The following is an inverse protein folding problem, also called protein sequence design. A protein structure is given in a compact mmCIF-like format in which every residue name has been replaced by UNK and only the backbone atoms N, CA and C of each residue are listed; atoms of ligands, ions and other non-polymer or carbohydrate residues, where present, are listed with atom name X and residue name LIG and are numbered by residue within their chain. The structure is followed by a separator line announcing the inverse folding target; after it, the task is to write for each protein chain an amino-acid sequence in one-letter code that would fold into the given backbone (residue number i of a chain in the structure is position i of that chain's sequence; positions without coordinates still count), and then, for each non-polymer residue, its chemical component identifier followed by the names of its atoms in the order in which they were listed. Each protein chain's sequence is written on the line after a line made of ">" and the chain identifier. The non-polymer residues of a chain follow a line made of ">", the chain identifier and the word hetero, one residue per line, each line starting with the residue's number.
data_IF_208060776655
#
_entry.id   IF_208060776655
#
_cell.length_a   1.000
_cell.length_b   1.000
_cell.length_c   1.000
_cell.angle_alpha   90.00
_cell.angle_beta   90.00
_cell.angle_gamma   90.00
#
_symmetry.space_group_name_H-M   'P 1'
#
loop_
_entity.id
_entity.type
_entity.pdbx_description
1 polymer ?
#
# COMPACT_ATOMS: atom_id res chain seq x y z
N UNK A 1 -18.15 -17.34 1.23
CA UNK A 1 -17.01 -18.34 1.03
C UNK A 1 -16.66 -18.24 -0.61
N UNK A 2 -17.23 -17.50 -1.37
CA UNK A 2 -17.04 -17.85 -3.03
C UNK A 2 -15.71 -17.14 -3.22
N UNK A 3 -15.22 -16.18 -2.70
CA UNK A 3 -13.82 -15.91 -3.06
C UNK A 3 -12.24 -17.29 -2.75
N UNK A 4 -12.60 -17.76 -1.90
CA UNK A 4 -11.85 -19.14 -1.27
C UNK A 4 -12.06 -20.24 -1.92
N UNK A 5 -13.07 -20.40 -3.36
CA UNK A 5 -13.42 -21.42 -3.78
C UNK A 5 -12.77 -22.28 -4.87
N UNK A 6 -11.43 -21.81 -5.03
CA UNK A 6 -10.27 -22.21 -6.12
C UNK A 6 -9.69 -22.66 -4.77
N UNK A 7 -9.52 -22.77 -3.15
CA UNK A 7 -8.49 -23.36 -2.76
C UNK A 7 -8.99 -24.05 -1.99
N UNK A 8 -8.09 -25.42 -1.74
CA UNK A 8 -8.35 -26.59 -1.08
C UNK A 8 -7.25 -26.89 0.24
N UNK A 9 -7.36 -27.68 0.99
CA UNK A 9 -6.44 -27.56 2.03
C UNK A 9 -5.05 -28.41 1.77
N UNK A 10 -5.73 -29.29 0.74
CA UNK A 10 -4.33 -29.95 -0.39
C UNK A 10 -3.25 -28.97 -1.09
N UNK A 11 -3.29 -28.06 -1.22
CA UNK A 11 -3.01 -26.68 -1.77
C UNK A 11 -1.40 -26.49 -1.00
N UNK A 12 -1.24 -26.54 0.06
CA UNK A 12 -0.26 -26.62 0.63
C UNK A 12 0.11 -25.01 1.09
N UNK A 13 -0.82 -24.52 1.20
CA UNK A 13 -0.39 -22.60 1.29
C UNK A 13 -0.40 -22.12 2.51
N UNK A 14 1.52 -22.40 2.93
CA UNK A 14 1.71 -22.07 3.95
C UNK A 14 2.26 -20.68 3.85
N UNK A 15 2.51 -19.96 5.01
CA UNK A 15 3.24 -18.53 4.81
C UNK A 15 4.35 -18.40 4.03
N UNK A 16 5.43 -20.12 4.04
CA UNK A 16 6.68 -19.67 3.70
C UNK A 16 6.84 -19.73 1.73
N UNK A 17 5.58 -21.04 1.29
CA UNK A 17 4.76 -20.90 -0.27
C UNK A 17 4.54 -19.69 -0.70
N UNK A 18 3.58 -18.89 0.29
CA UNK A 18 3.49 -17.29 -0.05
C UNK A 18 4.85 -16.41 -0.22
N UNK A 19 5.39 -16.65 0.77
CA UNK A 19 6.50 -15.67 0.25
C UNK A 19 7.86 -16.12 -0.85
N UNK A 20 8.02 -17.22 -0.64
CA UNK A 20 8.96 -18.02 -1.85
C UNK A 20 8.16 -18.05 -3.52
N UNK A 21 6.80 -17.35 -3.59
CA UNK A 21 5.84 -17.16 -4.41
C UNK A 21 6.17 -16.27 -4.71
N UNK A 22 5.81 -15.05 -4.02
CA UNK A 22 6.51 -13.22 -4.07
C UNK A 22 8.16 -13.21 -4.29
N UNK A 23 9.24 -13.94 -3.74
CA UNK A 23 10.72 -13.72 -4.07
C UNK A 23 10.62 -14.30 -5.63
N UNK A 24 9.92 -15.00 -6.21
CA UNK A 24 10.07 -15.60 -7.40
C UNK A 24 9.46 -14.50 -8.47
N UNK A 25 8.03 -13.96 -8.30
CA UNK A 25 7.41 -12.81 -8.87
C UNK A 25 8.23 -11.52 -8.73
N UNK A 26 8.87 -11.07 -7.56
CA UNK A 26 9.77 -10.44 -7.44
C UNK A 26 11.19 -9.67 -8.43
N UNK A 27 11.65 -10.91 -8.35
CA UNK A 27 12.62 -11.30 -9.24
C UNK A 27 12.61 -11.62 -10.72
N UNK A 28 10.98 -11.63 -11.23
CA UNK A 28 11.06 -11.72 -12.22
C UNK A 28 10.11 -10.30 -13.09
N UNK A 29 10.36 -9.28 -11.91
CA UNK A 29 10.12 -8.03 -12.03
C UNK A 29 8.82 -7.41 -11.66
N UNK A 30 7.98 -8.22 -11.03
CA UNK A 30 6.93 -7.83 -10.24
C UNK A 30 7.23 -7.18 -9.13
N UNK A 31 6.83 -5.33 -9.24
CA UNK A 31 7.00 -4.24 -8.65
C UNK A 31 6.62 -4.84 -7.17
N UNK A 32 5.25 -4.93 -7.02
CA UNK A 32 4.03 -5.00 -6.11
C UNK A 32 4.53 -6.08 -5.20
N UNK A 33 4.64 -7.34 -6.05
CA UNK A 33 5.45 -8.17 -5.15
C UNK A 33 6.79 -8.39 -3.89
N UNK A 34 7.31 -7.27 -4.83
CA UNK A 34 8.65 -6.90 -4.78
C UNK A 34 8.39 -5.70 -3.08
N UNK A 35 7.44 -5.11 -3.75
CA UNK A 35 7.03 -3.88 -2.47
C UNK A 35 6.43 -4.75 -1.34
N UNK A 36 5.48 -5.79 -1.38
CA UNK A 36 4.83 -6.79 -0.12
C UNK A 36 5.92 -7.35 0.47
N UNK A 37 6.89 -7.64 -0.63
CA UNK A 37 8.30 -8.59 0.60
C UNK A 37 8.37 -7.22 1.38
N UNK A 38 8.84 -6.10 1.02
CA UNK A 38 9.41 -5.27 2.65
C UNK A 38 8.25 -5.29 3.44
N UNK A 39 6.81 -4.82 3.12
CA UNK A 39 6.01 -5.18 3.83
C UNK A 39 5.89 -6.51 4.72
N UNK A 40 6.31 -7.56 4.18
CA UNK A 40 6.18 -8.65 5.35
C UNK A 40 7.69 -8.96 5.96
N UNK A 41 8.49 -7.78 6.15
CA UNK A 41 9.92 -7.76 6.80
C UNK A 41 10.71 -8.65 5.87
N UNK A 42 11.08 -8.76 4.96
CA UNK A 42 11.73 -10.03 4.24
C UNK A 42 11.83 -9.10 2.66
N UNK A 43 12.44 -7.90 2.73
CA UNK A 43 13.03 -7.22 1.18
C UNK A 43 14.12 -8.39 0.41
N UNK A 44 14.31 -8.59 -0.58
CA UNK A 44 15.17 -8.82 -1.43
C UNK A 44 16.65 -8.39 -1.35
N UNK A 45 16.68 -7.11 -0.71
CA UNK A 45 17.54 -6.75 -0.04
C UNK A 45 17.21 -5.77 1.48
N UNK A 46 18.37 -5.65 2.60
CA UNK A 46 18.62 -4.98 3.47
C UNK A 46 18.77 -3.59 3.84
N UNK A 47 19.21 -3.15 2.82
CA UNK A 47 20.33 -1.64 2.91
C UNK A 47 19.03 -0.92 3.00
N UNK A 48 19.22 0.28 3.71
CA UNK A 48 18.29 1.87 3.53
C UNK A 48 18.41 2.00 1.83
N UNK A 49 19.67 2.11 1.27
CA UNK A 49 19.49 2.14 -0.34
C UNK A 49 18.15 1.66 -0.76
N UNK A 50 18.03 0.45 -0.69
CA UNK A 50 17.58 -0.53 -1.56
C UNK A 50 15.74 0.34 -1.24
N UNK A 51 16.05 0.35 0.17
CA UNK A 51 14.26 0.20 0.61
C UNK A 51 13.81 1.85 -0.40
N UNK A 52 14.73 3.32 -0.06
CA UNK A 52 14.43 4.20 -0.87
C UNK A 52 14.50 3.99 -2.54
N UNK A 53 15.40 3.32 -2.65
CA UNK A 53 15.22 3.03 -4.50
C UNK A 53 13.87 2.09 -5.06
N UNK A 54 13.29 1.37 -3.97
CA UNK A 54 12.09 0.62 -4.05
C UNK A 54 10.98 1.66 -4.14
N UNK A 55 10.63 2.64 -2.84
CA UNK A 55 9.80 3.66 -2.46
C UNK A 55 9.76 4.21 -4.09
N UNK A 56 11.08 4.43 -4.69
CA UNK A 56 10.83 6.09 -5.69
C UNK A 56 10.44 5.35 -6.92
N UNK A 57 10.92 3.85 -6.86
CA UNK A 57 10.12 3.02 -8.11
C UNK A 57 8.90 2.93 -7.91
N UNK A 58 8.12 2.75 -6.96
CA UNK A 58 6.75 2.54 -6.78
C UNK A 58 6.08 3.44 -7.55
N UNK A 59 6.54 4.84 -6.69
CA UNK A 59 6.20 6.59 -7.42
C UNK A 59 6.07 6.49 -8.87
N UNK A 60 7.37 5.88 -9.45
CA UNK A 60 7.92 6.20 -10.76
C UNK A 60 6.71 5.32 -11.58
N UNK A 61 6.91 4.18 -11.29
CA UNK A 61 5.55 3.45 -11.56
C UNK A 61 4.32 3.85 -12.08
N UNK A 62 3.77 4.37 -10.92
CA UNK A 62 2.00 4.36 -11.38
C UNK A 62 1.44 3.35 -10.84
N UNK A 63 2.20 2.46 -10.50
CA UNK A 63 1.29 1.15 -10.29
C UNK A 63 0.39 1.28 -8.74
N UNK A 64 -0.93 0.82 -9.12
CA UNK A 64 -1.77 1.29 -8.35
C UNK A 64 -1.50 -0.45 -7.32
N UNK A 65 -1.80 -1.40 -7.43
CA UNK A 65 -1.10 -2.45 -7.31
C UNK A 65 -0.03 -2.50 -6.13
N UNK A 66 0.87 -1.77 -6.70
CA UNK A 66 2.00 -1.70 -5.96
C UNK A 66 1.85 -0.24 -5.17
N UNK A 67 1.70 0.65 -5.54
CA UNK A 67 0.75 1.62 -4.17
C UNK A 67 0.62 0.97 -2.92
N UNK A 68 -0.27 0.29 -3.14
CA UNK A 68 -1.09 -0.74 -2.10
C UNK A 68 -0.23 -1.94 -1.33
N UNK A 69 0.39 -2.54 -2.12
CA UNK A 69 1.98 -3.17 -1.65
C UNK A 69 2.48 -3.10 -0.52
N UNK A 70 2.83 -1.93 -1.42
CA UNK A 70 3.96 -0.91 -0.36
C UNK A 70 3.50 -0.27 0.83
N UNK A 71 1.89 0.01 0.81
CA UNK A 71 1.83 1.28 2.44
C UNK A 71 1.84 0.76 3.77
N UNK A 72 1.69 -0.72 3.56
CA UNK A 72 1.96 -1.08 5.15
C UNK A 72 3.11 -0.65 5.73
N UNK A 73 4.11 -0.81 4.77
CA UNK A 73 5.56 -0.52 5.12
C UNK A 73 6.00 0.93 4.87
N UNK A 74 5.40 1.77 5.06
CA UNK A 74 5.38 3.50 4.80
C UNK A 74 4.38 3.81 6.02
N UNK A 75 3.34 2.89 6.57
CA UNK A 75 3.14 3.39 7.71
C UNK A 75 3.62 3.46 9.21
N UNK A 76 3.41 2.88 10.11
CA UNK A 76 4.07 2.97 11.52
C UNK A 76 5.68 2.31 11.46
N UNK A 77 5.45 0.96 10.52
CA UNK A 77 6.38 0.08 10.07
C UNK A 77 7.30 1.17 10.05
N UNK A 78 7.52 2.19 9.16
CA UNK A 78 8.89 3.01 9.17
C UNK A 78 9.34 4.07 9.81
N UNK A 79 8.74 3.93 11.13
CA UNK A 79 8.65 5.55 11.73
C UNK A 79 10.46 5.14 12.93
N UNK A 80 10.90 6.31 12.70
CA UNK A 80 12.26 6.32 12.93
C UNK A 80 13.50 5.92 11.67
N UNK A 81 12.75 5.77 10.45
CA UNK A 81 13.29 5.23 9.74
C UNK A 81 13.95 6.38 8.63
N UNK A 82 14.80 7.05 9.19
CA UNK A 82 16.04 7.82 8.69
C UNK A 82 15.78 7.84 7.44
N UNK A 83 16.44 6.93 6.48
CA UNK A 83 16.33 6.83 5.00
C UNK A 83 15.29 7.31 4.12
N UNK A 84 14.04 7.17 4.72
CA UNK A 84 12.58 7.71 3.96
C UNK A 84 11.86 9.12 4.17
N UNK A 85 11.57 9.27 3.57
CA UNK A 85 10.99 10.60 3.58
C UNK A 85 9.53 11.07 4.85
N UNK A 86 9.42 11.48 5.77
CA UNK A 86 8.81 11.73 6.50
C UNK A 86 7.21 12.11 6.27
N UNK A 87 7.49 12.51 5.45
CA UNK A 87 6.45 13.02 4.87
C UNK A 87 5.41 12.39 4.00
N UNK A 88 5.60 10.94 3.63
CA UNK A 88 4.98 9.97 3.21
C UNK A 88 5.35 8.62 3.82
N UNK A 89 6.05 8.78 5.09
CA UNK A 89 6.63 6.95 5.73
C UNK A 89 6.44 7.61 6.74
N UNK A 90 5.67 6.53 8.33
CA UNK A 90 6.26 6.41 9.27
C UNK A 90 5.02 6.51 10.45
N UNK A 91 3.87 7.06 9.41
CA UNK A 91 2.82 7.56 10.50
C UNK A 91 1.55 6.18 9.87
N UNK A 92 0.68 6.47 10.76
CA UNK A 92 -0.44 5.90 9.91
C UNK A 92 -1.54 6.69 9.11
N UNK A 93 -1.56 7.85 9.14
CA UNK A 93 -1.37 8.80 8.11
C UNK A 93 -0.82 7.97 6.72
N UNK A 94 0.59 7.93 6.33
CA UNK A 94 1.37 7.63 5.31
C UNK A 94 0.69 6.87 4.96
N UNK A 95 0.48 5.53 5.78
CA UNK A 95 -0.09 4.02 5.08
C UNK A 95 -1.45 4.73 4.46
N UNK A 96 -2.40 5.28 4.96
CA UNK A 96 -3.36 6.21 4.73
C UNK A 96 -3.60 6.77 2.92
N UNK A 97 -2.59 7.52 3.25
CA UNK A 97 -2.35 8.43 2.17
C UNK A 97 -1.96 7.45 1.10
N UNK A 98 -0.82 6.27 1.14
CA UNK A 98 -0.40 5.10 -0.01
C UNK A 98 -1.65 4.23 -0.85
N UNK A 99 -2.47 3.82 0.36
CA UNK A 99 -4.00 3.25 0.57
C UNK A 99 -4.83 4.44 -1.16
N UNK A 100 -5.01 5.39 -0.61
CA UNK A 100 -5.55 6.33 -1.34
C UNK A 100 -5.24 6.96 -2.73
N UNK A 101 -3.70 7.29 -2.66
CA UNK A 101 -3.01 7.61 -4.08
C UNK A 101 -3.05 5.80 -4.85
N UNK A 102 -3.09 5.01 -4.25
CA UNK A 102 -3.37 3.83 -5.15
C UNK A 102 -4.50 3.83 -5.99
N UNK A 103 -6.00 4.16 -4.80
CA UNK A 103 -7.57 4.82 -5.81
C UNK A 103 -7.76 5.96 -6.34
N UNK A 104 -6.79 6.87 -6.44
CA UNK A 104 -6.31 7.69 -7.61
C UNK A 104 -5.79 6.85 -8.43
N UNK A 105 -4.87 5.82 -8.69
CA UNK A 105 -3.84 5.23 -9.85
C UNK A 105 -5.25 4.43 -10.46
N UNK A 106 -6.72 4.11 -10.02
CA UNK A 106 -7.45 3.50 -10.72
C UNK A 106 -7.41 2.28 -9.98
N UNK A 107 -6.73 1.59 -8.73
CA UNK A 107 -7.25 0.77 -8.09
C UNK A 107 -9.07 0.55 -7.76
N UNK A 108 -9.33 -0.91 -7.67
CA UNK A 108 -10.91 -0.63 -6.86
C UNK A 108 -11.08 -0.65 -5.64
N UNK A 109 -11.69 0.34 -5.19
CA UNK A 109 -11.57 1.24 -4.37
C UNK A 109 -12.85 1.65 -3.54
N UNK A 110 -14.17 0.75 -4.83
CA UNK A 110 -15.54 0.56 -3.94
C UNK A 110 -15.83 -0.38 -2.65
N UNK A 111 -17.20 -0.15 -2.10
CA UNK A 111 -17.48 -0.53 -1.00
C UNK A 111 -17.68 -2.26 -1.38
N UNK A 112 -17.31 -2.97 -2.34
CA UNK A 112 -17.59 -4.76 -2.64
C UNK A 112 -15.88 -4.62 -2.55
N UNK A 113 -14.72 -3.62 -2.44
CA UNK A 113 -13.38 -3.86 -3.20
C UNK A 113 -12.53 -5.02 -1.81
N UNK A 114 -11.59 -5.56 -2.50
CA UNK A 114 -10.84 -5.97 -1.55
C UNK A 114 -10.25 -5.03 -0.83
N UNK A 115 -9.71 -3.94 -0.60
CA UNK A 115 -9.57 -3.00 -0.08
C UNK A 115 -10.07 -2.16 1.15
N UNK A 116 -10.93 -1.98 0.83
CA UNK A 116 -12.42 -1.93 1.88
C UNK A 116 -12.77 -3.09 2.68
N UNK A 117 -12.97 -4.17 1.90
CA UNK A 117 -12.99 -5.61 2.85
C UNK A 117 -11.70 -6.03 3.91
N UNK A 118 -10.72 -5.88 3.55
CA UNK A 118 -9.55 -5.64 4.01
C UNK A 118 -9.41 -4.66 5.45
N UNK A 119 -10.12 -3.52 5.18
CA UNK A 119 -9.59 -2.29 6.09
C UNK A 119 -10.41 -2.46 7.28
N UNK A 120 -12.09 -3.33 6.78
CA UNK A 120 -13.21 -3.59 7.97
C UNK A 120 -12.97 -4.80 8.75
N UNK A 121 -11.47 -5.84 8.02
CA UNK A 121 -11.59 -6.76 8.93
C UNK A 121 -10.32 -6.58 10.07
N UNK A 122 -9.58 -5.86 9.20
CA UNK A 122 -8.15 -5.50 10.32
C UNK A 122 -8.42 -4.73 11.01
N UNK A 123 -9.20 -3.50 10.34
CA UNK A 123 -9.35 -2.13 11.77
C UNK A 123 -10.49 -2.27 12.28
N UNK A 124 -11.37 -3.33 12.30
CA UNK A 124 -12.69 -3.57 13.22
C UNK A 124 -13.70 -2.23 13.03
N UNK A 125 -13.60 -1.39 12.03
CA UNK A 125 -14.55 -0.53 11.96
C UNK A 125 -14.85 -0.44 10.35
N UNK A 126 -16.48 -0.84 10.38
CA UNK A 126 -17.00 -0.58 8.77
C UNK A 126 -17.66 0.19 8.25
N UNK A 127 -17.58 0.22 6.95
CA UNK A 127 -19.10 1.54 7.17
C UNK A 127 -20.55 0.99 7.16
N UNK A 128 -21.37 1.63 7.57
CA UNK A 128 -22.47 1.20 7.58
C UNK A 128 -23.55 1.50 6.19
N UNK A 129 -22.91 2.03 5.59
CA UNK A 129 -23.70 2.40 3.93
C UNK A 129 -22.78 1.67 2.98
N UNK A 130 -23.54 0.93 2.30
CA UNK A 130 -23.31 -0.17 1.32
C UNK A 130 -23.17 0.55 0.17
N UNK A 131 -22.82 1.88 -0.27
CA UNK A 131 -22.19 2.44 -1.29
C UNK A 131 -21.12 2.92 -0.93
N UNK A 132 -20.71 3.52 -0.15
CA UNK A 132 -19.67 4.07 0.26
C UNK A 132 -17.84 3.50 -0.25
N UNK A 133 -17.49 4.38 -0.91
CA UNK A 133 -16.10 4.06 -1.40
C UNK A 133 -15.33 4.33 0.03
N UNK A 134 -13.87 3.38 -0.65
CA UNK A 134 -12.88 2.91 0.44
C UNK A 134 -12.13 4.92 1.03
N UNK A 135 -12.43 5.59 -0.12
CA UNK A 135 -11.64 7.04 -0.01
C UNK A 135 -12.71 7.97 1.08
N UNK A 136 -13.75 8.11 0.95
CA UNK A 136 -15.19 8.66 1.44
C UNK A 136 -14.86 8.37 3.33
N UNK A 137 -15.18 6.72 2.69
CA UNK A 137 -14.93 5.75 4.58
C UNK A 137 -14.09 6.63 5.41
N UNK A 138 -12.49 6.89 4.69
CA UNK A 138 -11.32 6.88 5.36
C UNK A 138 -11.64 8.79 5.85
N UNK A 139 -12.09 9.31 4.92
CA UNK A 139 -11.95 10.93 5.27
C UNK A 139 -12.99 11.00 6.61
N UNK A 140 -14.18 9.63 6.93
CA UNK A 140 -15.27 10.08 7.42
C UNK A 140 -15.05 9.29 9.01
N UNK A 141 -14.09 8.30 8.69
CA UNK A 141 -14.00 7.11 9.75
C UNK A 141 -12.75 7.20 10.57
N UNK A 142 -11.65 7.83 9.83
CA UNK A 142 -9.90 7.86 10.44
C UNK A 142 -9.76 9.16 10.15
N UNK A 143 -9.44 10.17 9.39
CA UNK A 143 -8.87 11.07 9.61
C UNK A 143 -10.22 12.50 10.09
N UNK A 144 -9.15 12.69 11.34
CA UNK A 144 -9.82 13.97 12.01
C UNK A 144 -10.03 15.26 10.86
N UNK A 145 -11.44 16.26 11.42
CA UNK A 145 -11.62 17.27 10.36
C UNK A 145 -10.30 18.07 9.88
N UNK A 146 -9.66 18.38 11.05
CA UNK A 146 -8.54 19.27 11.38
C UNK A 146 -7.13 18.29 10.58
N UNK A 147 -7.36 17.35 9.97
CA UNK A 147 -6.39 16.48 9.48
C UNK A 147 -6.63 16.06 7.86
N UNK A 148 -8.04 16.28 7.33
CA UNK A 148 -8.14 16.17 6.25
C UNK A 148 -7.51 17.35 4.96
N UNK A 149 -6.89 18.18 5.14
CA UNK A 149 -5.86 18.97 4.46
C UNK A 149 -4.51 18.04 4.57
N UNK A 150 -3.99 18.13 5.64
CA UNK A 150 -3.01 17.20 6.04
C UNK A 150 -2.53 15.62 4.85
N UNK A 151 -4.08 15.27 5.19
CA UNK A 151 -4.29 14.05 4.23
C UNK A 151 -4.47 14.46 2.67
N UNK A 152 -4.59 15.12 2.63
CA UNK A 152 -4.73 15.68 1.02
C UNK A 152 -3.31 15.89 0.34
N UNK A 153 -2.77 17.02 1.18
CA UNK A 153 -1.17 17.32 1.34
C UNK A 153 -0.26 15.84 0.53
N UNK A 154 0.40 14.78 1.94
CA UNK A 154 0.25 13.51 1.35
C UNK A 154 -0.10 13.02 0.68
N UNK A 155 -1.57 12.27 0.02
CA UNK A 155 -2.14 11.95 -1.05
C UNK A 155 -0.85 12.79 -2.31
N UNK A 156 -1.04 13.70 -2.49
CA UNK A 156 -0.81 15.20 -3.68
C UNK A 156 0.55 14.75 -3.87
N UNK A 157 1.69 14.72 -3.36
CA UNK A 157 2.85 14.32 -2.83
C UNK A 157 3.10 13.46 -3.49
N UNK A 158 2.23 11.95 -2.76
CA UNK A 158 2.99 10.45 -3.80
C UNK A 158 1.90 10.78 -5.31
N UNK A 159 1.09 11.75 -6.13
CA UNK A 159 1.05 11.87 -7.02
C UNK A 159 1.59 12.90 -8.19
N UNK A 160 2.29 13.52 -7.49
CA UNK A 160 3.57 14.42 -7.97
C UNK A 160 4.65 13.52 -8.36
N UNK A 161 4.45 13.42 -9.70
CA UNK A 161 5.67 12.27 -9.83
C UNK A 161 6.65 13.27 -11.43
N UNK A 162 5.99 14.08 -11.38
CA UNK A 162 6.55 15.04 -12.46
C UNK A 162 7.84 15.78 -12.32
N UNK A 163 9.02 15.63 -10.96
CA UNK A 163 10.08 16.19 -10.82
C UNK A 163 11.25 15.66 -10.82
N UNK A 164 11.55 14.53 -11.85
CA UNK A 164 12.85 13.67 -11.91
C UNK A 164 12.63 13.28 -13.02
N UNK A 165 12.31 14.11 -13.71
CA UNK A 165 12.56 13.42 -15.24
C UNK A 165 12.82 14.24 -16.36
N UNK A 166 13.12 15.81 -16.30
CA UNK A 166 14.35 16.77 -17.03
C UNK A 166 15.75 16.76 -16.62
N UNK A 167 16.31 16.49 -17.40
CA UNK A 167 18.03 16.11 -17.86
C UNK A 167 18.73 15.35 -18.13
N UNK A 168 18.45 15.81 -19.86
CA UNK A 168 19.15 15.07 -20.76
C UNK A 168 19.63 16.89 -21.68
#
# INVERSE_FOLDING_TARGET
>A
GRRCAGFVPGDGLTRQAIVAQRVRAARGGNLAAEAALLTLGQPLQSSAGYKRDLVERVRASGDPDAYLALAPAMGLAANGDDSLDERIAGTAFTELAWQLAACRLGLDCGPDSELMTRYCANGGICSQDPTQDFSSFVYDAAVPRQGTDTMNEMVNRLMDTTATGAGS
#
